data_IF_230674093095
#
_entry.id   IF_230674093095
#
_cell.length_a   1.000
_cell.length_b   1.000
_cell.length_c   1.000
_cell.angle_alpha   90.00
_cell.angle_beta   90.00
_cell.angle_gamma   90.00
#
_symmetry.space_group_name_H-M   'P 1'
#
loop_
_entity.id
_entity.type
_entity.pdbx_description
1 polymer ?
#
# COMPACT_ATOMS: atom_id res chain seq x y z
N UNK A 1 -16.75 8.31 -7.57
CA UNK A 1 -17.24 8.32 -5.85
C UNK A 1 -16.29 6.99 -5.33
N UNK A 2 -16.01 7.45 -3.75
CA UNK A 2 -15.37 5.93 -2.97
C UNK A 2 -16.55 4.87 -2.34
N UNK A 3 -15.80 3.77 -2.44
CA UNK A 3 -16.52 2.70 -2.03
C UNK A 3 -15.89 2.63 -0.50
N UNK A 4 -16.34 2.90 0.49
CA UNK A 4 -16.37 2.93 1.61
C UNK A 4 -16.44 1.53 2.56
N UNK A 5 -15.50 0.87 3.13
CA UNK A 5 -15.29 -0.35 3.81
C UNK A 5 -15.20 -0.10 5.31
N UNK A 6 -16.39 -0.40 6.63
CA UNK A 6 -16.28 -0.32 7.59
C UNK A 6 -15.08 -1.62 8.10
N UNK A 7 -14.08 -1.79 8.25
CA UNK A 7 -13.53 -3.11 8.59
C UNK A 7 -13.27 -3.03 10.14
N UNK A 8 -12.96 -4.13 10.96
CA UNK A 8 -12.96 -4.11 12.34
C UNK A 8 -11.63 -4.30 12.37
N UNK A 9 -10.66 -3.43 13.34
CA UNK A 9 -9.34 -3.10 13.28
C UNK A 9 -8.95 -4.30 13.93
N UNK A 10 -9.21 -5.03 14.54
CA UNK A 10 -8.14 -6.27 15.39
C UNK A 10 -9.02 -7.35 14.79
N UNK A 11 -9.74 -7.53 13.77
CA UNK A 11 -10.88 -8.90 13.32
C UNK A 11 -11.03 -8.51 12.64
N UNK A 12 -10.86 -8.26 11.29
CA UNK A 12 -11.00 -7.41 9.74
C UNK A 12 -11.74 -9.04 8.96
N UNK A 13 -12.85 -8.30 8.62
CA UNK A 13 -13.94 -9.10 7.94
C UNK A 13 -12.99 -9.65 6.45
N UNK A 14 -12.67 -10.88 6.34
CA UNK A 14 -12.13 -11.57 5.30
C UNK A 14 -12.62 -10.74 3.61
N UNK A 15 -14.11 -10.67 4.05
CA UNK A 15 -15.11 -10.59 2.63
C UNK A 15 -14.52 -9.25 2.12
N UNK A 16 -14.62 -8.05 2.99
CA UNK A 16 -14.05 -6.70 2.93
C UNK A 16 -12.90 -6.70 2.83
N UNK A 17 -11.79 -7.55 3.14
CA UNK A 17 -10.42 -7.27 2.39
C UNK A 17 -10.00 -7.64 1.29
N UNK A 18 -10.99 -8.93 0.85
CA UNK A 18 -11.04 -9.46 -0.68
C UNK A 18 -11.64 -8.55 -1.46
N UNK A 19 -12.61 -7.86 -0.94
CA UNK A 19 -12.94 -6.41 -2.30
C UNK A 19 -11.83 -5.56 -2.48
N UNK A 20 -11.53 -4.93 -1.28
CA UNK A 20 -10.28 -4.04 -1.26
C UNK A 20 -8.77 -4.82 -2.10
N UNK A 21 -8.47 -6.25 -1.64
CA UNK A 21 -7.48 -6.14 -2.71
C UNK A 21 -8.17 -6.27 -4.30
N UNK A 22 -9.35 -6.71 -4.45
CA UNK A 22 -9.53 -6.36 -5.58
C UNK A 22 -9.38 -5.36 -6.78
N UNK A 23 -9.87 -4.44 -5.98
CA UNK A 23 -10.16 -2.67 -6.56
C UNK A 23 -8.26 -2.77 -6.41
N UNK A 24 -7.20 -3.47 -5.84
CA UNK A 24 -5.76 -3.32 -6.00
C UNK A 24 -5.55 -3.66 -7.04
N UNK A 25 -5.89 -5.19 -7.35
CA UNK A 25 -5.53 -5.45 -8.96
C UNK A 25 -6.43 -5.20 -10.04
N UNK A 26 -7.38 -4.26 -9.60
CA UNK A 26 -8.08 -3.46 -10.57
C UNK A 26 -7.36 -2.31 -10.99
N UNK A 27 -6.52 -2.13 -10.36
CA UNK A 27 -5.39 -0.76 -10.92
C UNK A 27 -6.29 0.39 -9.59
N UNK A 28 -7.25 0.39 -9.04
CA UNK A 28 -7.34 0.92 -8.06
C UNK A 28 -6.18 1.78 -6.84
N UNK A 29 -7.03 2.56 -6.22
CA UNK A 29 -6.37 3.11 -4.99
C UNK A 29 -7.25 3.03 -4.15
N UNK A 30 -6.49 2.45 -2.72
CA UNK A 30 -7.29 2.34 -1.20
C UNK A 30 -6.73 3.21 -0.27
N UNK A 31 -7.29 3.43 0.43
CA UNK A 31 -6.60 4.32 1.73
C UNK A 31 -6.75 3.00 2.60
N UNK A 32 -6.23 3.37 3.64
CA UNK A 32 -6.36 2.16 4.59
C UNK A 32 -5.45 2.48 5.80
N UNK A 33 -5.33 1.74 7.04
CA UNK A 33 -4.86 2.22 8.53
C UNK A 33 -3.86 1.06 8.21
N UNK A 34 -2.74 2.12 8.96
CA UNK A 34 -1.38 1.84 9.75
C UNK A 34 -1.64 1.71 11.10
N UNK A 35 -0.41 1.64 11.51
CA UNK A 35 -0.02 1.49 13.10
C UNK A 35 0.47 3.05 13.56
N UNK A 36 0.71 3.92 12.26
CA UNK A 36 0.84 5.50 12.43
C UNK A 36 -0.04 6.63 11.36
N UNK A 37 -1.11 5.62 11.20
CA UNK A 37 -2.22 7.08 9.93
C UNK A 37 -2.56 6.01 9.41
N UNK A 38 -3.09 6.93 8.33
CA UNK A 38 -3.88 6.19 7.28
C UNK A 38 -2.51 6.57 5.95
N UNK A 39 -2.64 5.07 4.98
CA UNK A 39 -1.79 5.25 4.08
C UNK A 39 -2.77 5.09 2.75
N UNK A 40 -1.90 5.62 1.48
CA UNK A 40 -2.63 5.25 0.24
C UNK A 40 -1.92 4.66 -0.43
N UNK A 41 -2.66 3.50 -0.60
CA UNK A 41 -1.91 2.60 -1.63
C UNK A 41 -2.20 2.07 -2.74
N UNK A 42 -1.61 1.06 -3.62
CA UNK A 42 -2.06 1.09 -5.23
C UNK A 42 -1.15 -0.22 -5.72
N UNK A 43 -1.30 -1.28 -6.62
CA UNK A 43 -0.88 -2.10 -7.07
C UNK A 43 0.70 -1.87 -7.40
N UNK A 44 1.40 -2.56 -6.91
CA UNK A 44 2.95 -2.49 -7.52
C UNK A 44 3.24 -2.62 -9.14
N UNK A 45 4.44 -1.60 -9.31
CA UNK A 45 4.32 -1.80 -11.09
C UNK A 45 2.84 -1.35 -11.79
N UNK A 46 2.18 -0.56 -11.17
CA UNK A 46 0.74 0.41 -12.14
C UNK A 46 1.02 1.66 -12.18
N UNK A 47 1.87 1.79 -12.98
CA UNK A 47 2.43 3.40 -13.57
C UNK A 47 1.35 4.61 -13.50
N UNK A 48 -0.03 4.40 -13.51
CA UNK A 48 -1.03 5.15 -14.11
C UNK A 48 -1.68 5.24 -12.05
N UNK A 49 -1.65 3.67 -11.30
CA UNK A 49 -1.98 4.34 -10.28
C UNK A 49 -1.40 5.49 -9.34
N UNK A 50 0.37 4.98 -9.64
CA UNK A 50 1.08 5.29 -9.08
C UNK A 50 1.67 7.17 -9.71
N UNK A 51 1.13 7.46 -10.52
CA UNK A 51 1.12 8.75 -10.73
C UNK A 51 -0.44 9.61 -10.18
N UNK A 52 -1.35 8.85 -10.63
CA UNK A 52 -2.69 8.98 -9.80
C UNK A 52 -2.47 9.45 -8.17
N UNK A 53 -1.78 8.62 -7.16
CA UNK A 53 -1.44 8.45 -5.71
C UNK A 53 -0.31 9.66 -6.04
N UNK A 54 0.83 10.44 -6.66
CA UNK A 54 1.46 11.35 -6.85
C UNK A 54 0.74 12.27 -6.91
N UNK A 55 -0.16 12.40 -7.68
CA UNK A 55 -1.05 13.77 -7.74
C UNK A 55 -2.08 14.22 -6.77
N UNK A 56 -2.48 12.89 -5.77
CA UNK A 56 -3.00 13.05 -4.85
C UNK A 56 -3.09 13.90 -3.48
N UNK A 57 -1.40 13.15 -3.17
CA UNK A 57 -0.40 13.21 -2.74
C UNK A 57 0.44 14.94 -2.71
N UNK A 58 0.45 15.58 -3.73
CA UNK A 58 1.20 16.99 -4.31
C UNK A 58 2.72 16.47 -4.44
N UNK A 59 3.41 14.93 -4.67
CA UNK A 59 4.52 14.63 -4.67
C UNK A 59 5.23 14.91 -5.89
N UNK A 60 6.49 15.50 -5.48
CA UNK A 60 7.42 15.83 -6.80
C UNK A 60 7.81 14.28 -7.47
N UNK A 61 8.30 14.59 -8.34
CA UNK A 61 8.87 13.37 -9.50
C UNK A 61 10.05 12.37 -8.57
N UNK A 62 11.01 13.41 -8.28
CA UNK A 62 11.81 12.54 -7.09
C UNK A 62 11.86 12.16 -5.60
N UNK A 63 10.47 12.38 -4.93
CA UNK A 63 9.91 11.64 -3.79
C UNK A 63 10.13 10.18 -3.84
N UNK A 64 10.42 9.78 -2.81
CA UNK A 64 10.81 8.09 -2.28
C UNK A 64 9.19 7.65 -2.51
N UNK A 65 8.62 6.56 -2.40
CA UNK A 65 7.60 5.80 -2.28
C UNK A 65 7.78 4.81 -0.94
N UNK A 66 7.15 4.44 -0.45
CA UNK A 66 6.94 3.26 0.19
C UNK A 66 6.52 2.08 -0.46
N UNK A 67 7.37 1.19 -0.11
CA UNK A 67 6.85 -0.39 -0.43
C UNK A 67 6.21 -0.91 0.99
N UNK A 68 4.82 -0.78 0.84
CA UNK A 68 4.46 -2.17 2.47
C UNK A 68 4.49 -3.14 1.81
N UNK A 69 5.86 -4.05 3.21
CA UNK A 69 6.04 -5.30 3.09
C UNK A 69 5.66 -5.88 4.43
N UNK A 70 5.17 -6.89 4.46
CA UNK A 70 4.62 -7.91 5.49
C UNK A 70 5.43 -8.14 6.36
N UNK A 71 6.90 -8.34 6.11
CA UNK A 71 7.63 -8.89 7.08
C UNK A 71 9.08 -8.56 6.51
N UNK A 72 9.99 -8.78 7.25
CA UNK A 72 11.59 -8.50 7.23
C UNK A 72 12.18 -9.14 6.14
N UNK A 73 12.01 -10.52 5.59
CA UNK A 73 12.10 -11.62 4.77
C UNK A 73 11.33 -11.07 2.91
N UNK A 74 10.09 -10.92 3.31
CA UNK A 74 9.81 -10.12 1.84
C UNK A 74 10.70 -8.56 1.89
N UNK A 75 10.89 -7.55 2.71
CA UNK A 75 11.94 -6.71 2.15
C UNK A 75 13.45 -7.35 1.30
N UNK A 76 14.13 -8.65 1.91
CA UNK A 76 15.09 -8.94 1.52
C UNK A 76 14.80 -8.74 -0.49
N UNK A 77 13.74 -9.38 -0.60
CA UNK A 77 13.21 -9.40 -2.03
C UNK A 77 13.50 -8.17 -3.06
N UNK A 78 13.10 -7.09 -2.32
CA UNK A 78 12.97 -5.12 -2.90
C UNK A 78 14.48 -5.12 -2.80
N UNK A 79 15.17 -5.33 -1.80
CA UNK A 79 15.99 -4.21 -1.08
C UNK A 79 16.81 -5.11 -0.58
N UNK A 80 18.55 -4.31 -0.81
CA UNK A 80 19.97 -4.95 -0.12
C UNK A 80 19.27 -4.66 1.30
N UNK A 81 19.16 -5.58 2.46
CA UNK A 81 19.74 -4.99 3.20
C UNK A 81 20.58 -6.12 3.93
N UNK A 82 21.60 -4.80 4.53
CA UNK A 82 23.16 -5.20 5.19
C UNK A 82 22.50 -5.54 6.85
N UNK A 83 23.10 -6.86 6.99
CA UNK A 83 23.55 -7.24 8.30
C UNK A 83 24.60 -7.07 9.25
N UNK A 84 25.21 -5.90 9.81
CA UNK A 84 26.31 -5.64 10.03
C UNK A 84 27.01 -6.37 11.30
N UNK A 85 26.13 -7.41 12.18
CA UNK A 85 26.62 -7.87 13.34
C UNK A 85 27.22 -8.87 12.85
N UNK A 86 27.07 -10.06 11.50
CA UNK A 86 27.91 -11.09 11.01
C UNK A 86 28.78 -10.57 9.95
#
# INVERSE_FOLDING_TARGET
>A
MADIFEIHPTHPQQRLIDRSVSVLHGGGIVVYPTDSGYALGCHMGDRTALERVRKIRGLSPRHHFTLMCRDLSEIAVYARVNNPVF
#
